data_IF_780974929958
#
_entry.id   IF_780974929958
#
_cell.length_a   1.000
_cell.length_b   1.000
_cell.length_c   1.000
_cell.angle_alpha   90.00
_cell.angle_beta   90.00
_cell.angle_gamma   90.00
#
_symmetry.space_group_name_H-M   'P 1'
#
loop_
_entity.id
_entity.type
_entity.pdbx_description
1 polymer ?
#
# COMPACT_ATOMS: atom_id res chain seq x y z
N UNK A 1 46.18 -2.66 -26.06
CA UNK A 1 44.63 -3.39 -26.26
C UNK A 1 44.29 -3.90 -25.02
N UNK A 2 44.66 -4.89 -24.09
CA UNK A 2 44.42 -5.25 -22.62
C UNK A 2 43.93 -4.39 -21.75
N UNK A 3 44.44 -2.89 -21.91
CA UNK A 3 43.64 -1.87 -20.82
C UNK A 3 42.01 -2.31 -20.59
N UNK A 4 41.54 -1.72 -22.39
CA UNK A 4 39.99 -1.96 -23.00
C UNK A 4 39.18 -3.51 -22.75
N UNK A 5 40.02 -4.25 -22.26
CA UNK A 5 39.31 -5.81 -22.47
C UNK A 5 39.01 -5.46 -20.64
N UNK A 6 40.02 -5.11 -20.04
CA UNK A 6 39.95 -5.03 -18.37
C UNK A 6 38.63 -4.17 -17.80
N UNK A 7 38.48 -2.81 -18.48
CA UNK A 7 37.49 -2.15 -18.73
C UNK A 7 36.06 -3.14 -19.02
N UNK A 8 35.98 -3.16 -20.04
CA UNK A 8 34.77 -4.40 -20.33
C UNK A 8 34.69 -5.20 -19.47
N UNK A 9 35.51 -5.98 -18.66
CA UNK A 9 35.79 -6.99 -17.57
C UNK A 9 35.05 -6.41 -16.15
N UNK A 10 35.52 -5.30 -15.91
CA UNK A 10 34.70 -4.62 -14.92
C UNK A 10 33.46 -3.98 -15.02
N UNK A 11 32.95 -4.04 -16.20
CA UNK A 11 32.13 -3.21 -16.63
C UNK A 11 30.84 -3.97 -16.56
N UNK A 12 31.28 -5.49 -16.94
CA UNK A 12 30.30 -7.17 -17.11
C UNK A 12 30.31 -7.41 -15.30
N UNK A 13 31.68 -6.91 -14.88
CA UNK A 13 31.15 -7.18 -13.21
C UNK A 13 30.31 -6.45 -12.30
N UNK A 14 30.56 -5.44 -12.75
CA UNK A 14 29.49 -4.49 -12.35
C UNK A 14 27.75 -4.53 -12.50
N UNK A 15 27.46 -5.06 -13.99
CA UNK A 15 26.17 -5.88 -14.05
C UNK A 15 25.57 -6.88 -13.62
N UNK A 16 26.36 -8.02 -13.23
CA UNK A 16 26.52 -9.65 -12.26
C UNK A 16 25.60 -8.85 -11.06
N UNK A 17 26.19 -8.08 -10.44
CA UNK A 17 26.06 -7.93 -8.90
C UNK A 17 24.45 -7.53 -8.58
N UNK A 18 23.91 -7.17 -10.05
CA UNK A 18 22.61 -6.58 -9.47
C UNK A 18 21.48 -7.69 -9.48
N UNK A 19 22.11 -8.86 -9.40
CA UNK A 19 21.01 -9.78 -9.33
C UNK A 19 21.08 -10.75 -7.79
N UNK A 20 21.49 -9.72 -6.76
CA UNK A 20 20.96 -9.92 -5.19
C UNK A 20 19.49 -9.75 -5.40
N UNK A 21 19.11 -11.13 -5.03
CA UNK A 21 17.71 -11.78 -4.42
C UNK A 21 17.96 -10.75 -3.32
N UNK A 22 16.57 -10.02 -2.88
CA UNK A 22 16.32 -9.51 -1.36
C UNK A 22 15.92 -10.94 -0.90
N UNK A 23 17.50 -11.02 0.35
CA UNK A 23 16.95 -12.23 0.92
C UNK A 23 16.04 -12.03 2.26
N UNK A 24 14.76 -13.21 2.53
CA UNK A 24 14.13 -12.27 3.20
C UNK A 24 15.11 -12.50 4.78
N UNK A 25 15.89 -13.80 4.67
CA UNK A 25 16.38 -13.64 6.14
C UNK A 25 17.55 -12.18 6.71
N UNK A 26 18.16 -11.45 5.88
CA UNK A 26 18.41 -9.81 5.59
C UNK A 26 17.01 -8.92 6.53
N UNK A 27 16.05 -9.15 5.84
CA UNK A 27 14.48 -8.31 6.29
C UNK A 27 14.46 -8.16 7.75
N UNK A 28 14.42 -9.73 7.84
CA UNK A 28 14.18 -10.25 9.28
C UNK A 28 15.83 -9.72 10.60
N UNK A 29 16.65 -10.01 10.30
CA UNK A 29 17.90 -9.39 10.98
C UNK A 29 17.31 -8.14 11.06
N UNK A 30 17.00 -7.12 9.80
CA UNK A 30 16.63 -5.81 10.24
C UNK A 30 15.57 -5.03 11.17
N UNK A 31 14.87 -5.87 10.76
CA UNK A 31 13.71 -5.91 11.52
C UNK A 31 14.14 -5.96 13.13
N UNK A 32 14.86 -7.13 13.72
CA UNK A 32 15.56 -7.30 14.88
C UNK A 32 16.11 -6.29 15.71
N UNK A 33 17.23 -5.77 14.92
CA UNK A 33 17.98 -4.23 15.13
C UNK A 33 17.15 -3.24 15.46
N UNK A 34 16.48 -3.09 14.33
CA UNK A 34 15.63 -1.42 14.47
C UNK A 34 14.34 -1.63 15.67
N UNK A 35 13.66 -2.89 16.16
CA UNK A 35 13.11 -2.87 17.24
C UNK A 35 12.75 -2.72 18.03
N UNK A 36 14.26 -2.13 18.58
CA UNK A 36 13.90 -1.40 20.41
C UNK A 36 13.72 -0.03 19.80
N UNK A 37 14.02 0.88 18.48
CA UNK A 37 13.82 2.09 18.46
C UNK A 37 12.68 2.41 17.95
N UNK A 38 11.87 1.31 17.24
CA UNK A 38 10.19 1.80 16.80
C UNK A 38 9.45 1.98 17.86
N UNK A 39 9.79 1.17 19.39
CA UNK A 39 8.36 1.45 20.72
C UNK A 39 7.53 2.44 20.33
N UNK A 40 8.25 3.65 20.45
CA UNK A 40 7.30 4.81 20.31
C UNK A 40 6.36 4.73 18.91
N UNK A 41 6.49 4.62 17.79
CA UNK A 41 5.79 4.31 16.64
C UNK A 41 4.74 3.37 16.11
N UNK A 42 5.02 1.88 16.98
CA UNK A 42 4.08 0.93 17.27
C UNK A 42 2.86 1.40 17.08
N UNK A 43 2.65 1.87 18.25
CA UNK A 43 0.99 2.87 18.69
C UNK A 43 0.45 3.26 17.41
N UNK A 44 1.25 4.28 16.54
CA UNK A 44 0.79 5.00 16.05
C UNK A 44 0.90 3.67 14.53
N UNK A 45 1.31 3.09 14.15
CA UNK A 45 1.58 1.43 13.23
C UNK A 45 0.14 1.12 13.51
N UNK A 46 -0.02 0.31 14.77
CA UNK A 46 -1.15 -0.13 14.95
C UNK A 46 -2.55 0.84 14.58
N UNK A 47 -2.44 1.92 14.98
CA UNK A 47 -3.95 2.61 14.47
C UNK A 47 -3.55 2.89 13.36
N UNK A 48 -2.96 2.87 12.39
CA UNK A 48 -2.79 2.82 11.03
C UNK A 48 -3.51 1.46 10.13
N UNK A 49 -2.89 0.54 11.05
CA UNK A 49 -3.35 -0.85 10.58
C UNK A 49 -4.90 -1.12 10.96
N UNK A 50 -5.46 -0.11 11.98
CA UNK A 50 -6.87 -0.63 12.51
C UNK A 50 -7.88 0.67 11.32
N UNK A 51 -6.73 1.64 11.19
CA UNK A 51 -7.72 2.73 10.21
C UNK A 51 -8.17 2.26 8.84
N UNK A 52 -6.63 1.27 8.49
CA UNK A 52 -7.04 0.70 6.91
C UNK A 52 -8.01 -0.17 7.21
N UNK A 53 -8.35 -0.94 8.06
CA UNK A 53 -9.32 -2.23 8.16
C UNK A 53 -10.78 -1.44 8.21
N UNK A 54 -10.79 -0.22 8.82
CA UNK A 54 -12.42 0.14 8.93
C UNK A 54 -12.38 0.71 7.19
N UNK A 55 -11.62 1.49 6.57
CA UNK A 55 -11.76 1.97 5.70
C UNK A 55 -11.69 1.15 4.79
N UNK A 56 -10.80 -0.14 4.63
CA UNK A 56 -11.24 -1.19 3.11
C UNK A 56 -12.62 -1.44 3.49
N UNK A 57 -13.03 -2.09 4.49
CA UNK A 57 -14.78 -2.20 5.40
C UNK A 57 -15.42 -1.33 4.12
N UNK A 58 -15.32 -0.02 5.18
CA UNK A 58 -16.01 0.82 4.30
C UNK A 58 -16.13 1.01 2.71
N UNK A 59 -14.96 0.68 1.72
CA UNK A 59 -14.88 0.72 0.38
C UNK A 59 -15.58 -0.45 0.14
N UNK A 60 -15.40 -1.37 0.74
CA UNK A 60 -15.89 -2.85 0.31
C UNK A 60 -17.74 -2.95 0.39
N UNK A 61 -17.82 -1.85 1.42
CA UNK A 61 -19.79 -2.11 1.30
C UNK A 61 -20.12 -1.18 0.14
N UNK A 62 -19.38 -0.05 -0.69
CA UNK A 62 -20.02 0.74 -1.29
C UNK A 62 -20.78 0.06 -2.52
N UNK A 63 -20.38 -1.21 -3.48
CA UNK A 63 -21.19 -2.02 -4.20
C UNK A 63 -22.16 -2.78 -3.86
N UNK A 64 -22.63 -2.59 -2.18
CA UNK A 64 -24.00 -2.97 -1.80
C UNK A 64 -25.27 -2.23 -2.45
N UNK A 65 -25.29 -1.09 -1.93
CA UNK A 65 -26.23 -0.24 -2.13
C UNK A 65 -26.27 -0.44 -3.68
N UNK A 66 -25.45 -0.53 -4.75
CA UNK A 66 -25.69 -0.80 -6.23
C UNK A 66 -25.82 -1.78 -6.46
N UNK A 67 -25.80 -3.21 -5.99
CA UNK A 67 -26.50 -4.36 -6.12
C UNK A 67 -27.79 -4.42 -5.80
N UNK A 68 -28.23 -3.97 -4.44
CA UNK A 68 -29.96 -2.97 -4.17
C UNK A 68 -30.15 -2.48 -5.02
N UNK A 69 -30.02 -1.22 -5.60
CA UNK A 69 -30.57 -0.30 -6.99
C UNK A 69 -30.86 -1.32 -8.39
N UNK A 70 -29.76 -1.73 -8.69
CA UNK A 70 -30.02 -3.03 -9.68
C UNK A 70 -30.82 -4.23 -9.64
N UNK A 71 -30.85 -4.94 -8.37
CA UNK A 71 -31.95 -5.64 -7.85
C UNK A 71 -33.47 -5.31 -7.78
N UNK A 72 -33.86 -4.31 -7.27
CA UNK A 72 -34.88 -3.35 -6.83
C UNK A 72 -35.78 -2.63 -8.35
N UNK A 73 -35.01 -2.22 -8.92
CA UNK A 73 -35.21 -1.10 -9.88
C UNK A 73 -35.20 -2.06 -11.31
N UNK A 74 -34.11 -2.61 -11.67
CA UNK A 74 -34.10 -3.48 -12.96
C UNK A 74 -34.94 -4.83 -12.76
N UNK A 75 -34.59 -5.78 -11.78
CA UNK A 75 -34.86 -7.16 -11.56
C UNK A 75 -36.11 -7.26 -10.84
N UNK A 76 -36.67 -6.26 -10.21
CA UNK A 76 -37.93 -6.10 -9.35
C UNK A 76 -38.62 -7.33 -8.15
N UNK A 77 -37.33 -7.65 -7.27
CA UNK A 77 -37.01 -8.71 -6.17
C UNK A 77 -37.40 -7.95 -5.43
N UNK A 78 -37.69 -8.49 -4.12
CA UNK A 78 -38.44 -8.01 -2.65
C UNK A 78 -37.31 -7.29 -2.15
N UNK A 79 -37.28 -6.47 -1.47
CA UNK A 79 -36.17 -5.37 -0.74
C UNK A 79 -35.57 -6.76 0.57
N UNK A 80 -34.32 -6.80 0.83
CA UNK A 80 -33.53 -7.35 1.83
C UNK A 80 -34.17 -6.88 3.35
N UNK A 81 -34.51 -7.81 4.01
CA UNK A 81 -35.18 -8.19 5.49
C UNK A 81 -34.33 -6.88 6.52
N UNK A 82 -32.94 -6.49 6.19
CA UNK A 82 -32.76 -5.36 6.82
C UNK A 82 -32.64 -4.36 6.36
N UNK A 83 -33.63 -3.67 5.45
CA UNK A 83 -34.08 -2.62 5.12
C UNK A 83 -35.77 -2.99 5.17
N UNK A 84 -36.39 -3.21 5.50
CA UNK A 84 -37.53 -3.51 5.71
C UNK A 84 -38.28 -2.68 6.76
N UNK A 85 -37.81 -2.02 7.62
CA UNK A 85 -37.78 -0.50 8.16
C UNK A 85 -37.95 0.18 7.81
N UNK A 86 -37.61 0.63 6.29
CA UNK A 86 -37.78 1.45 5.16
C UNK A 86 -39.04 1.69 4.24
N UNK A 87 -39.42 -0.03 4.25
CA UNK A 87 -40.93 -0.52 3.90
C UNK A 87 -41.94 0.66 3.61
N UNK A 88 -42.19 1.57 4.60
CA UNK A 88 -43.21 2.11 4.83
C UNK A 88 -43.49 3.58 4.15
N UNK A 89 -42.19 3.87 3.92
CA UNK A 89 -41.75 5.27 3.42
C UNK A 89 -41.67 4.91 1.43
N UNK A 90 -41.27 3.53 1.27
CA UNK A 90 -40.83 2.95 -0.19
C UNK A 90 -41.57 2.87 -0.89
N UNK A 91 -43.11 2.34 -0.25
CA UNK A 91 -44.11 2.30 -1.51
C UNK A 91 -44.99 3.19 -2.08
N UNK A 92 -44.39 4.54 -1.40
CA UNK A 92 -45.15 5.99 -1.39
C UNK A 92 -44.81 6.48 -2.91
N UNK A 93 -43.48 6.48 -2.95
CA UNK A 93 -42.70 6.85 -4.21
C UNK A 93 -41.00 6.02 -4.50
N UNK A 94 -41.21 5.63 -5.66
CA UNK A 94 -40.03 4.53 -6.06
C UNK A 94 -38.81 6.08 -6.77
N UNK A 95 -39.05 7.15 -6.44
CA UNK A 95 -37.59 8.12 -6.99
C UNK A 95 -37.38 8.29 -5.65
N UNK A 96 -38.00 7.97 -4.17
CA UNK A 96 -37.54 8.74 -3.37
C UNK A 96 -36.49 7.81 -2.70
N UNK A 97 -36.75 6.46 -2.75
CA UNK A 97 -36.03 5.33 -2.44
C UNK A 97 -34.41 5.50 -3.04
N UNK A 98 -34.16 5.54 -4.57
CA UNK A 98 -33.52 5.63 -5.64
C UNK A 98 -32.76 6.95 -5.20
N UNK A 99 -32.94 8.25 -4.65
CA UNK A 99 -32.60 9.41 -3.72
C UNK A 99 -31.80 8.89 -2.53
N UNK A 100 -32.31 8.08 -1.81
CA UNK A 100 -31.95 7.63 -0.54
C UNK A 100 -30.32 6.60 -0.42
N UNK A 101 -30.92 5.51 -1.85
CA UNK A 101 -30.07 4.85 -1.92
C UNK A 101 -28.36 5.61 -2.82
N UNK A 102 -29.00 6.58 -3.72
CA UNK A 102 -27.72 7.39 -4.08
C UNK A 102 -26.67 7.97 -3.14
N UNK A 103 -27.57 8.86 -2.27
CA UNK A 103 -27.27 9.81 -0.93
C UNK A 103 -26.46 8.51 -0.21
N UNK A 104 -26.87 7.48 -0.02
CA UNK A 104 -26.35 6.55 1.15
C UNK A 104 -24.93 5.80 0.34
N UNK A 105 -24.61 6.10 -0.52
CA UNK A 105 -23.45 5.32 -1.58
C UNK A 105 -22.67 6.51 -1.28
N UNK A 106 -22.85 7.81 -1.57
CA UNK A 106 -22.47 9.24 -1.43
C UNK A 106 -21.71 9.30 -0.04
N UNK A 107 -22.81 8.84 1.00
CA UNK A 107 -22.00 8.95 2.56
C UNK A 107 -21.04 7.83 2.56
N UNK A 108 -21.03 6.48 2.45
CA UNK A 108 -20.13 5.55 2.14
C UNK A 108 -19.11 5.54 1.73
N UNK A 109 -18.86 6.18 0.30
CA UNK A 109 -17.69 6.71 -0.23
C UNK A 109 -17.15 7.85 0.18
N UNK A 110 -17.67 8.67 0.57
CA UNK A 110 -17.46 9.87 1.59
C UNK A 110 -16.37 9.32 2.89
N UNK A 111 -17.21 8.58 3.73
CA UNK A 111 -16.92 7.65 4.98
C UNK A 111 -15.35 7.46 4.71
N UNK A 112 -15.31 6.15 3.28
CA UNK A 112 -13.93 5.76 3.25
C UNK A 112 -12.78 6.24 2.53
N UNK A 113 -13.15 7.33 1.94
CA UNK A 113 -12.16 8.16 1.69
C UNK A 113 -11.31 9.19 2.56
N UNK A 114 -12.34 9.67 3.99
CA UNK A 114 -11.75 10.53 4.64
C UNK A 114 -10.70 9.27 5.86
N UNK A 115 -11.24 7.68 5.85
CA UNK A 115 -10.42 6.81 6.63
C UNK A 115 -9.20 6.31 6.16
N UNK A 116 -9.48 6.73 4.32
CA UNK A 116 -8.21 6.41 3.91
C UNK A 116 -7.13 7.39 3.37
N UNK A 117 -7.83 8.63 3.95
CA UNK A 117 -6.87 10.12 3.76
C UNK A 117 -6.33 10.00 4.79
N UNK A 118 -6.78 9.90 6.42
CA UNK A 118 -6.75 9.33 7.51
C UNK A 118 -5.41 8.66 7.75
N UNK A 119 -5.17 7.48 6.73
CA UNK A 119 -4.66 6.67 6.96
C UNK A 119 -3.10 6.80 6.71
N UNK A 120 -3.10 7.36 4.86
CA UNK A 120 -2.11 7.85 4.46
C UNK A 120 -1.72 9.06 5.54
N UNK A 121 -2.15 9.81 6.01
CA UNK A 121 -1.40 10.96 6.60
C UNK A 121 -0.78 10.17 7.60
N UNK A 122 -1.14 9.53 8.50
CA UNK A 122 -0.17 8.82 9.86
C UNK A 122 0.53 8.20 9.25
N UNK A 123 0.84 7.61 7.94
CA UNK A 123 1.75 6.46 7.66
C UNK A 123 2.96 7.70 6.72
N UNK A 124 2.65 8.27 6.21
CA UNK A 124 3.50 9.88 6.15
C UNK A 124 4.23 10.59 6.59
N UNK A 125 3.39 10.77 7.84
CA UNK A 125 3.90 11.52 9.16
C UNK A 125 4.72 10.97 9.83
N UNK A 126 4.41 9.51 9.73
CA UNK A 126 5.29 9.00 10.68
C UNK A 126 6.81 8.29 10.08
N UNK A 127 6.36 8.71 8.36
CA UNK A 127 7.75 7.96 7.72
C UNK A 127 8.95 9.71 7.70
N UNK A 128 7.92 10.91 8.07
CA UNK A 128 8.41 12.07 7.80
C UNK A 128 9.54 12.09 9.23
N UNK A 129 8.79 11.70 10.05
CA UNK A 129 9.15 11.60 11.58
C UNK A 129 10.69 11.18 11.75
N UNK A 130 10.53 9.86 11.41
CA UNK A 130 11.92 8.65 11.32
C UNK A 130 13.04 9.29 10.13
N UNK A 131 12.56 10.09 9.26
CA UNK A 131 13.90 10.70 8.20
C UNK A 131 14.26 11.59 9.00
N UNK A 132 13.29 12.34 9.80
CA UNK A 132 14.01 14.10 10.93
C UNK A 132 14.95 13.26 11.86
N UNK A 133 14.56 12.47 12.86
CA UNK A 133 15.58 11.70 13.34
C UNK A 133 16.98 11.29 13.09
N UNK A 134 16.96 10.55 11.83
CA UNK A 134 18.01 10.07 11.67
C UNK A 134 18.54 10.85 11.03
N UNK A 135 18.07 12.35 10.11
CA UNK A 135 19.25 13.15 9.73
C UNK A 135 19.55 14.03 10.84
N UNK A 136 19.02 14.19 12.04
CA UNK A 136 19.37 14.29 13.91
C UNK A 136 20.52 14.04 13.73
N UNK A 137 20.36 12.69 14.09
CA UNK A 137 21.43 12.00 14.56
C UNK A 137 23.44 11.92 13.50
N UNK A 138 22.31 11.75 12.13
CA UNK A 138 23.22 11.54 11.06
C UNK A 138 24.31 13.37 11.31
N UNK A 139 23.99 14.14 11.39
CA UNK A 139 24.80 15.66 11.91
C UNK A 139 25.44 16.04 12.84
N UNK A 140 24.54 15.53 13.88
CA UNK A 140 25.50 15.32 15.41
C UNK A 140 26.73 14.22 15.82
N UNK A 141 26.32 13.36 14.67
CA UNK A 141 28.25 12.53 14.04
C UNK A 141 28.74 12.95 13.35
N UNK A 142 28.33 13.72 12.18
CA UNK A 142 29.20 14.37 11.76
C UNK A 142 29.85 15.49 12.50
N UNK A 143 28.97 16.35 13.13
CA UNK A 143 29.66 17.45 14.03
C UNK A 143 30.68 16.80 14.98
N UNK A 144 30.71 15.60 16.08
CA UNK A 144 31.47 15.26 16.65
C UNK A 144 32.93 14.85 15.67
N UNK A 145 32.97 14.39 14.50
CA UNK A 145 34.40 13.74 13.55
C UNK A 145 35.44 14.57 13.61
N UNK A 146 36.47 14.69 14.22
CA UNK A 146 37.69 15.42 13.98
C UNK A 146 37.79 15.93 12.90
N UNK A 147 38.52 17.24 12.72
CA UNK A 147 38.76 17.84 11.33
C UNK A 147 39.90 16.67 10.46
N UNK A 148 40.90 16.14 11.11
CA UNK A 148 41.31 14.93 10.42
C UNK A 148 40.60 13.76 9.65
N UNK A 149 39.64 13.25 10.04
CA UNK A 149 38.50 12.75 8.90
C UNK A 149 37.75 13.57 7.31
N UNK A 150 38.02 15.00 7.73
CA UNK A 150 37.24 15.66 6.73
C UNK A 150 38.65 15.74 5.15
N UNK A 151 39.46 15.76 5.86
CA UNK A 151 41.31 15.92 4.54
C UNK A 151 40.73 14.79 3.96
N UNK A 152 40.69 13.43 4.13
CA UNK A 152 40.70 12.51 3.33
C UNK A 152 39.80 12.06 2.60
N UNK A 153 38.43 12.12 2.82
CA UNK A 153 37.16 11.28 2.15
C UNK A 153 36.43 12.14 1.64
N UNK A 154 35.82 12.25 0.59
CA UNK A 154 34.60 13.43 0.52
C UNK A 154 33.38 13.46 1.41
N UNK A 155 33.18 14.10 2.24
CA UNK A 155 32.44 14.01 2.99
C UNK A 155 30.67 14.12 2.78
N UNK A 156 30.82 14.42 1.14
CA UNK A 156 29.71 14.27 0.42
C UNK A 156 28.91 13.08 -0.08
N UNK A 157 30.07 11.71 -0.25
CA UNK A 157 29.74 10.48 -0.63
C UNK A 157 28.99 9.79 1.14
N UNK A 158 29.36 10.14 1.49
CA UNK A 158 29.21 9.83 3.13
C UNK A 158 28.09 9.75 3.86
N UNK A 159 27.51 11.45 3.38
CA UNK A 159 26.54 11.67 3.54
C UNK A 159 25.05 11.15 2.99
N UNK A 160 25.44 11.09 1.34
CA UNK A 160 24.81 10.73 0.30
C UNK A 160 24.39 9.19 0.50
N UNK A 161 25.51 8.06 1.09
CA UNK A 161 25.08 7.15 1.13
C UNK A 161 24.48 6.85 2.80
N UNK A 162 24.28 7.31 3.36
CA UNK A 162 23.90 7.54 4.53
C UNK A 162 22.16 7.85 4.89
N UNK A 163 22.14 8.67 4.09
CA UNK A 163 20.70 9.63 3.93
C UNK A 163 19.70 8.66 2.41
N UNK A 164 20.44 8.16 1.56
CA UNK A 164 19.94 7.61 0.35
C UNK A 164 19.88 5.99 1.36
N UNK A 165 20.65 5.34 1.81
CA UNK A 165 20.29 3.82 2.51
C UNK A 165 19.27 4.38 3.61
N UNK A 166 19.40 5.42 4.07
CA UNK A 166 17.99 5.44 5.28
C UNK A 166 16.75 5.81 4.85
N UNK A 167 17.02 6.42 3.56
CA UNK A 167 15.16 6.57 2.60
C UNK A 167 14.82 5.17 2.22
N UNK A 168 16.09 4.26 1.58
CA UNK A 168 15.80 3.13 1.36
C UNK A 168 14.82 2.22 2.44
N UNK A 169 15.77 2.29 4.02
CA UNK A 169 15.43 1.28 5.09
C UNK A 169 14.09 1.89 4.73
N UNK A 170 13.86 2.89 5.38
CA UNK A 170 12.14 3.87 5.56
C UNK A 170 11.34 3.24 4.66
N UNK A 171 11.68 2.96 3.05
CA UNK A 171 10.21 2.11 2.52
C UNK A 171 10.24 1.11 2.48
N UNK A 172 11.13 0.81 2.98
CA UNK A 172 11.35 -1.15 2.53
C UNK A 172 10.59 -1.74 4.25
N UNK A 173 11.09 -0.88 5.22
CA UNK A 173 10.45 -1.13 6.42
C UNK A 173 9.34 -0.80 7.28
N UNK A 174 8.88 0.39 6.34
CA UNK A 174 7.68 1.10 6.76
C UNK A 174 6.79 0.93 5.24
N UNK A 175 7.15 1.53 4.48
CA UNK A 175 6.21 1.92 3.11
C UNK A 175 5.74 0.35 2.77
N UNK A 176 6.89 -0.45 2.04
CA UNK A 176 6.84 -1.62 1.42
C UNK A 176 5.19 -2.55 2.23
N UNK A 177 5.72 -2.64 3.50
CA UNK A 177 4.94 -3.63 4.56
C UNK A 177 3.27 -2.93 4.61
N UNK A 178 3.69 -1.59 4.52
CA UNK A 178 2.10 -1.07 4.82
C UNK A 178 1.06 -1.22 3.32
N UNK A 179 1.89 -0.74 1.80
CA UNK A 179 1.49 -0.80 1.15
C UNK A 179 0.77 -2.08 0.69
N UNK A 180 2.04 -3.37 0.69
CA UNK A 180 1.78 -4.79 0.49
C UNK A 180 0.53 -5.20 1.16
N UNK A 181 0.72 -4.60 3.15
CA UNK A 181 -0.90 -5.00 3.52
C UNK A 181 -1.94 -4.28 2.55
N UNK A 182 -2.49 -3.51 2.63
CA UNK A 182 -3.04 -2.44 1.61
C UNK A 182 -3.34 -3.24 1.00
N UNK A 183 -2.86 -3.47 -0.26
CA UNK A 183 -3.31 -3.75 -1.21
C UNK A 183 -3.68 -5.38 -1.06
N UNK A 184 -3.54 -6.50 -0.28
CA UNK A 184 -3.52 -7.06 0.13
C UNK A 184 -5.05 -7.62 0.81
N UNK A 185 -4.99 -6.60 1.63
CA UNK A 185 -6.26 -6.60 2.31
C UNK A 185 -7.44 -5.98 1.22
N UNK A 186 -7.58 -5.21 0.41
CA UNK A 186 -8.12 -4.43 -0.44
C UNK A 186 -8.51 -5.95 -1.69
N UNK A 187 -7.90 -6.46 -2.24
CA UNK A 187 -7.79 -7.29 -2.89
C UNK A 187 -8.25 -8.70 -2.37
N UNK A 188 -8.24 -8.77 -1.08
CA UNK A 188 -8.96 -10.16 -0.32
C UNK A 188 -10.58 -9.16 -0.06
N UNK A 189 -11.09 -8.33 -0.16
CA UNK A 189 -11.43 -7.46 0.63
C UNK A 189 -12.97 -7.40 -0.66
N UNK A 190 -12.57 -7.24 -1.87
CA UNK A 190 -13.13 -6.91 -2.86
C UNK A 190 -13.77 -8.41 -3.54
N UNK A 191 -12.77 -9.34 -3.55
CA UNK A 191 -12.53 -10.79 -4.05
C UNK A 191 -14.04 -11.47 -2.95
N UNK A 192 -13.89 -11.03 -1.55
CA UNK A 192 -14.67 -11.70 -0.31
C UNK A 192 -15.82 -11.25 -0.98
N UNK A 193 -16.26 -10.16 -1.24
CA UNK A 193 -17.47 -9.36 -1.32
C UNK A 193 -18.37 -9.56 -2.52
N UNK A 194 -17.62 -10.00 -3.48
CA UNK A 194 -17.83 -10.39 -5.34
C UNK A 194 -18.42 -11.56 -5.18
N UNK A 195 -17.62 -12.71 -4.28
CA UNK A 195 -18.43 -13.64 -4.02
C UNK A 195 -19.35 -13.88 -3.43
N UNK A 196 -19.65 -13.12 -2.12
CA UNK A 196 -20.80 -13.00 -1.34
C UNK A 196 -22.03 -12.32 -2.47
N UNK A 197 -21.43 -11.59 -3.39
CA UNK A 197 -22.45 -11.09 -4.50
C UNK A 197 -23.23 -12.28 -5.54
N UNK A 198 -22.06 -13.27 -6.38
CA UNK A 198 -22.41 -14.02 -7.40
C UNK A 198 -21.31 -14.58 -7.02
N UNK A 199 -21.02 -15.87 -7.35
CA UNK A 199 -20.23 -16.83 -7.10
C UNK A 199 -19.20 -16.53 -8.67
N UNK A 200 -20.45 -16.86 -9.69
CA UNK A 200 -20.24 -17.29 -10.70
C UNK A 200 -19.90 -15.84 -11.74
N UNK A 201 -20.22 -15.02 -11.41
CA UNK A 201 -19.54 -13.72 -11.55
C UNK A 201 -18.03 -13.32 -11.12
N UNK A 202 -17.98 -13.48 -9.67
CA UNK A 202 -16.65 -13.53 -9.17
C UNK A 202 -15.70 -14.22 -9.27
N UNK A 203 -15.92 -16.04 -9.85
CA UNK A 203 -15.05 -16.95 -10.54
C UNK A 203 -14.52 -16.13 -11.61
N UNK A 204 -15.73 -15.66 -12.84
CA UNK A 204 -14.90 -15.22 -13.72
C UNK A 204 -13.67 -14.32 -13.72
N UNK A 205 -14.05 -13.19 -13.04
CA UNK A 205 -13.75 -12.13 -12.45
C UNK A 205 -11.71 -13.01 -12.07
N UNK A 206 -12.21 -13.73 -10.83
CA UNK A 206 -10.68 -14.35 -10.50
C UNK A 206 -10.32 -15.26 -11.74
N UNK A 207 -10.79 -15.60 -12.15
CA UNK A 207 -9.64 -16.15 -13.34
C UNK A 207 -9.61 -15.21 -14.59
N UNK A 208 -9.87 -14.48 -14.56
CA UNK A 208 -9.14 -13.27 -15.88
C UNK A 208 -8.04 -12.45 -14.85
N UNK A 209 -7.98 -11.98 -13.67
CA UNK A 209 -7.00 -11.92 -12.71
C UNK A 209 -5.35 -12.20 -13.28
N UNK A 210 -5.40 -13.68 -13.21
CA UNK A 210 -3.96 -14.18 -13.17
C UNK A 210 -3.38 -14.11 -15.12
N UNK A 211 -4.69 -14.41 -15.75
CA UNK A 211 -4.62 -14.58 -16.97
C UNK A 211 -3.75 -12.85 -17.49
N UNK A 212 -4.04 -11.99 -16.67
CA UNK A 212 -3.87 -10.52 -17.12
C UNK A 212 -2.11 -10.11 -16.07
N UNK A 213 -2.00 -11.25 -15.07
CA UNK A 213 -0.68 -11.12 -14.51
C UNK A 213 -0.04 -11.77 -15.24
N UNK A 214 -0.18 -12.45 -15.94
CA UNK A 214 0.71 -12.94 -16.69
C UNK A 214 1.15 -12.61 -18.36
N UNK A 215 0.09 -12.00 -18.59
CA UNK A 215 0.58 -11.28 -20.08
C UNK A 215 1.67 -10.18 -19.71
N UNK A 216 1.00 -9.34 -18.33
CA UNK A 216 1.74 -8.25 -18.02
C UNK A 216 3.50 -8.58 -17.94
N UNK A 217 3.46 -9.86 -17.25
CA UNK A 217 4.99 -10.60 -16.75
C UNK A 217 5.61 -10.82 -17.76
N UNK A 218 4.79 -11.38 -18.95
CA UNK A 218 5.58 -11.23 -20.29
C UNK A 218 5.98 -10.60 -21.01
N UNK A 219 5.15 -9.26 -21.13
CA UNK A 219 5.88 -8.11 -21.85
C UNK A 219 6.80 -7.16 -20.82
N UNK A 220 6.14 -7.41 -19.75
CA UNK A 220 7.51 -6.03 -18.67
C UNK A 220 9.12 -7.42 -18.66
N UNK A 221 8.80 -8.23 -18.98
CA UNK A 221 10.65 -8.95 -19.61
C UNK A 221 10.95 -8.69 -20.63
N UNK A 222 9.90 -8.14 -21.67
CA UNK A 222 10.17 -7.66 -22.98
C UNK A 222 11.13 -6.41 -23.19
N UNK A 223 10.64 -5.48 -22.59
CA UNK A 223 11.28 -3.95 -22.06
C UNK A 223 12.86 -3.85 -21.31
N UNK A 224 13.25 -4.91 -20.49
CA UNK A 224 14.15 -5.33 -19.95
C UNK A 224 15.80 -5.50 -20.71
N UNK A 225 15.69 -5.66 -22.58
CA UNK A 225 16.56 -5.93 -22.96
C UNK A 225 17.44 -4.59 -23.49
#
# INVERSE_FOLDING_TARGET
>A
MKFFEDLSMLRKMGKKKEKNKIDSRVFFRVYRVFGRHYKPYIKVLVSSYMCLFLSIGMAVLEPWPLKIILDYIILGEPMPAMLSFLEPIVLIEPKLLLAFMALMIIVLATLGSIFSYINKFWVSSTGDRINADIRERTFAQLQRLSLSFHDSSRSGNLIYLLTSDNDRMKNLLIKFPQDFSQYLFTYLGYSIMLMLLDWKLALIALCTTPLLAIFTFMFGNGMKK
#
